data_IF_036809372540
#
_entry.id   IF_036809372540
#
_cell.length_a   1.000
_cell.length_b   1.000
_cell.length_c   1.000
_cell.angle_alpha   90.00
_cell.angle_beta   90.00
_cell.angle_gamma   90.00
#
_symmetry.space_group_name_H-M   'P 1'
#
loop_
_entity.id
_entity.type
_entity.pdbx_description
1 polymer ?
#
# COMPACT_ATOMS: atom_id res chain seq x y z
N UNK A 1 5.46 -31.28 -23.25
CA UNK A 1 4.84 -32.41 -22.25
C UNK A 1 4.77 -32.77 -21.16
N UNK A 2 6.09 -32.80 -20.88
CA UNK A 2 6.52 -33.40 -19.00
C UNK A 2 6.54 -32.33 -18.16
N UNK A 3 5.95 -30.96 -18.43
CA UNK A 3 6.28 -29.65 -17.58
C UNK A 3 4.47 -30.04 -17.10
N UNK A 4 3.43 -29.96 -17.54
CA UNK A 4 2.30 -30.18 -17.19
C UNK A 4 2.30 -31.49 -16.40
N UNK A 5 2.88 -32.19 -16.33
CA UNK A 5 2.71 -33.71 -15.19
C UNK A 5 2.93 -33.16 -13.85
N UNK A 6 4.07 -32.83 -13.94
CA UNK A 6 4.71 -32.18 -12.85
C UNK A 6 3.83 -31.32 -11.96
N UNK A 7 3.34 -30.32 -12.58
CA UNK A 7 2.35 -29.62 -11.74
C UNK A 7 0.96 -30.33 -11.27
N UNK A 8 0.75 -31.25 -12.39
CA UNK A 8 -0.49 -31.88 -11.53
C UNK A 8 -0.18 -32.90 -10.40
N UNK A 9 1.09 -33.32 -10.56
CA UNK A 9 1.48 -34.41 -9.37
C UNK A 9 1.76 -33.69 -7.88
N UNK A 10 2.11 -32.01 -8.25
CA UNK A 10 2.25 -31.28 -6.94
C UNK A 10 0.81 -30.68 -6.64
N UNK A 11 0.25 -30.52 -7.48
CA UNK A 11 -1.19 -30.09 -6.82
C UNK A 11 -2.24 -31.19 -6.14
N UNK A 12 -2.20 -32.21 -6.83
CA UNK A 12 -2.06 -33.96 -6.29
C UNK A 12 -1.32 -34.01 -4.53
N UNK A 13 -0.27 -34.03 -4.62
CA UNK A 13 0.52 -34.33 -3.38
C UNK A 13 -0.07 -33.03 -2.45
N UNK A 14 -0.24 -31.73 -2.90
CA UNK A 14 -0.79 -30.73 -2.04
C UNK A 14 -2.19 -31.14 -1.52
N UNK A 15 -2.72 -31.36 -2.34
CA UNK A 15 -4.49 -31.82 -2.00
C UNK A 15 -4.37 -33.36 -1.01
N UNK A 16 -3.22 -34.00 -0.79
CA UNK A 16 -3.31 -35.11 0.15
C UNK A 16 -2.55 -34.41 1.37
N UNK A 17 -2.13 -33.25 1.53
CA UNK A 17 -1.66 -32.72 2.43
C UNK A 17 -2.30 -31.96 3.19
N UNK A 18 -3.11 -31.65 2.65
CA UNK A 18 -4.11 -30.86 3.32
C UNK A 18 -5.30 -31.61 4.34
N UNK A 19 -4.59 -31.08 5.69
CA UNK A 19 -4.83 -31.35 6.91
C UNK A 19 -6.62 -30.71 7.03
N UNK A 20 -7.45 -31.78 7.94
CA UNK A 20 -8.63 -31.09 8.00
C UNK A 20 -8.83 -29.87 8.75
N UNK A 21 -8.00 -28.79 8.63
CA UNK A 21 -8.08 -27.76 9.34
C UNK A 21 -9.17 -26.47 8.73
N UNK A 22 -9.91 -25.89 9.85
CA UNK A 22 -11.18 -24.69 9.33
C UNK A 22 -10.07 -24.24 8.34
N UNK A 23 -11.03 -23.19 7.77
CA UNK A 23 -10.91 -22.07 7.64
C UNK A 23 -11.30 -20.75 7.68
N UNK A 24 -10.04 -20.04 8.75
CA UNK A 24 -10.04 -18.56 9.07
C UNK A 24 -10.50 -17.77 7.99
N UNK A 25 -11.48 -16.48 7.90
CA UNK A 25 -11.68 -15.60 7.19
C UNK A 25 -12.30 -14.74 8.02
N UNK A 26 -11.83 -13.41 7.40
CA UNK A 26 -12.72 -12.15 7.54
C UNK A 26 -13.37 -11.50 6.82
N UNK A 27 -14.19 -10.37 7.33
CA UNK A 27 -15.00 -10.01 6.10
C UNK A 27 -15.29 -8.16 6.64
N UNK A 28 -14.53 -7.47 5.84
CA UNK A 28 -14.61 -6.26 6.21
C UNK A 28 -15.26 -5.06 5.56
N UNK A 29 -16.26 -4.19 5.96
CA UNK A 29 -16.39 -3.38 5.50
C UNK A 29 -15.99 -1.98 5.78
N UNK A 30 -15.39 -0.70 5.02
CA UNK A 30 -15.26 0.52 5.40
C UNK A 30 -15.54 1.49 4.91
N UNK A 31 -16.46 2.52 5.22
CA UNK A 31 -16.97 4.01 4.86
C UNK A 31 -16.00 5.07 5.23
N UNK A 32 -15.30 5.87 4.14
CA UNK A 32 -14.11 7.16 4.77
C UNK A 32 -14.87 8.07 4.10
N UNK A 33 -14.10 9.30 4.64
CA UNK A 33 -14.06 10.38 3.45
C UNK A 33 -12.52 10.53 3.62
N UNK A 34 -12.39 11.14 2.31
CA UNK A 34 -10.57 11.78 1.72
C UNK A 34 -11.29 13.29 0.96
N UNK A 35 -10.43 14.25 1.89
CA UNK A 35 -10.74 16.06 1.14
C UNK A 35 -10.08 15.78 0.10
N UNK A 36 -9.17 15.38 -0.16
CA UNK A 36 -8.29 15.93 -1.18
C UNK A 36 -8.08 14.19 -2.17
N UNK A 37 -8.58 13.36 -2.92
CA UNK A 37 -8.81 12.32 -3.85
C UNK A 37 -7.71 12.46 -4.46
N UNK A 38 -7.35 13.60 -5.22
CA UNK A 38 -6.59 13.83 -6.19
C UNK A 38 -5.53 14.13 -6.17
N UNK A 39 -5.29 14.62 -4.59
CA UNK A 39 -4.01 14.96 -4.15
C UNK A 39 -3.43 16.34 -4.98
N UNK A 40 -4.16 17.27 -4.85
CA UNK A 40 -4.19 18.90 -5.55
C UNK A 40 -3.23 19.43 -4.66
N UNK A 41 -2.55 20.27 -5.07
CA UNK A 41 -1.76 21.75 -4.64
C UNK A 41 -2.70 22.59 -4.12
N UNK A 42 -2.65 23.68 -3.64
CA UNK A 42 -3.53 24.71 -3.11
C UNK A 42 -3.61 25.80 -4.31
N UNK A 43 -2.65 25.64 -5.49
CA UNK A 43 -2.42 26.34 -6.71
C UNK A 43 -3.69 25.35 -7.88
N UNK A 44 -3.89 24.20 -7.39
CA UNK A 44 -4.37 23.16 -8.82
C UNK A 44 -6.00 23.12 -7.93
N UNK A 45 -5.96 23.66 -6.46
CA UNK A 45 -7.52 23.63 -5.98
C UNK A 45 -8.70 25.22 -6.91
N UNK A 46 -7.25 25.95 -6.82
CA UNK A 46 -7.73 27.13 -7.27
C UNK A 46 -8.19 27.27 -8.69
N UNK A 47 -7.22 26.63 -9.60
CA UNK A 47 -7.56 26.24 -11.19
C UNK A 47 -8.83 25.58 -11.02
N UNK A 48 -8.76 24.27 -10.50
CA UNK A 48 -10.40 23.56 -10.77
C UNK A 48 -11.65 24.76 -10.28
N UNK A 49 -11.52 25.74 -9.70
CA UNK A 49 -12.41 26.32 -9.64
C UNK A 49 -12.83 27.30 -10.88
N UNK A 50 -11.92 27.63 -11.69
CA UNK A 50 -12.21 27.85 -13.22
C UNK A 50 -12.04 26.90 -14.30
N UNK A 51 -11.54 25.39 -14.16
CA UNK A 51 -11.29 24.81 -14.92
C UNK A 51 -11.78 23.43 -14.33
N UNK A 52 -13.42 22.83 -14.47
CA UNK A 52 -12.86 21.41 -14.22
C UNK A 52 -12.50 20.57 -14.73
N UNK A 53 -11.76 20.50 -15.86
CA UNK A 53 -11.36 19.63 -17.04
C UNK A 53 -10.13 18.70 -16.49
N UNK A 54 -9.54 19.60 -15.06
CA UNK A 54 -8.37 19.21 -13.96
C UNK A 54 -8.77 17.62 -13.16
N UNK A 55 -10.13 18.04 -13.02
CA UNK A 55 -10.84 16.60 -12.24
C UNK A 55 -10.53 15.40 -13.26
N UNK A 56 -10.99 15.51 -14.47
CA UNK A 56 -10.62 14.28 -15.17
C UNK A 56 -11.91 13.50 -15.09
N UNK A 57 -12.75 14.10 -15.45
CA UNK A 57 -14.41 13.73 -14.93
C UNK A 57 -15.17 13.02 -13.78
N UNK A 58 -14.29 13.34 -12.56
CA UNK A 58 -14.50 13.48 -11.15
C UNK A 58 -15.79 15.25 -10.75
N UNK A 59 -16.87 15.29 -9.78
CA UNK A 59 -17.38 15.92 -9.69
C UNK A 59 -16.48 16.81 -8.88
N UNK A 60 -15.78 16.51 -8.21
CA UNK A 60 -15.74 17.38 -6.91
C UNK A 60 -14.07 16.64 -6.75
N UNK A 61 -12.82 17.51 -5.78
CA UNK A 61 -11.68 17.25 -5.52
C UNK A 61 -11.93 15.68 -3.94
N UNK A 62 -12.91 15.87 -3.57
CA UNK A 62 -13.19 14.82 -2.11
C UNK A 62 -14.16 13.55 -2.36
N UNK A 63 -14.03 12.77 -1.93
CA UNK A 63 -14.55 11.98 -1.38
C UNK A 63 -15.59 10.99 -0.72
N UNK A 64 -16.40 10.40 -0.70
CA UNK A 64 -16.79 9.46 0.24
C UNK A 64 -16.12 8.03 -0.70
N UNK A 65 -15.97 7.44 0.08
CA UNK A 65 -15.43 6.18 0.22
C UNK A 65 -15.89 4.70 0.66
N UNK A 66 -16.06 3.74 -0.01
CA UNK A 66 -16.61 2.60 0.36
C UNK A 66 -15.74 1.32 0.10
N UNK A 67 -15.16 0.61 1.10
CA UNK A 67 -14.62 -0.32 0.76
C UNK A 67 -14.66 -1.98 1.05
N UNK A 68 -14.33 -2.70 0.49
CA UNK A 68 -15.15 -4.23 0.96
C UNK A 68 -13.54 -5.05 0.90
N UNK A 69 -13.35 -5.53 1.59
CA UNK A 69 -12.41 -6.50 2.45
C UNK A 69 -12.78 -8.20 2.48
N UNK A 70 -12.13 -8.98 2.11
CA UNK A 70 -12.30 -10.45 2.30
C UNK A 70 -10.47 -10.83 3.10
N UNK A 71 -10.50 -11.43 3.68
CA UNK A 71 -9.32 -12.49 4.10
C UNK A 71 -9.55 -13.55 4.20
N UNK A 72 -8.69 -14.73 4.24
CA UNK A 72 -8.91 -15.83 4.06
C UNK A 72 -7.80 -16.24 4.99
N UNK A 73 -7.44 -17.33 5.83
CA UNK A 73 -6.47 -17.96 6.22
C UNK A 73 -6.53 -19.48 6.41
N UNK A 74 -5.86 -20.38 5.49
CA UNK A 74 -5.75 -21.83 5.73
C UNK A 74 -4.36 -22.09 6.58
N UNK A 75 -4.66 -23.30 7.56
CA UNK A 75 -3.41 -23.87 7.99
C UNK A 75 -3.30 -25.05 7.18
N UNK A 76 -1.80 -25.33 6.41
CA UNK A 76 -1.91 -26.12 5.36
C UNK A 76 -0.93 -27.83 6.10
N UNK A 77 -0.11 -27.12 7.33
CA UNK A 77 0.56 -28.23 7.59
C UNK A 77 1.36 -27.95 8.98
N UNK A 78 1.34 -28.71 10.27
CA UNK A 78 1.43 -28.47 11.55
C UNK A 78 1.98 -29.87 12.28
N UNK A 79 3.56 -29.25 12.71
CA UNK A 79 4.65 -30.58 13.10
C UNK A 79 5.25 -30.03 14.69
N UNK A 80 4.64 -30.63 15.74
CA UNK A 80 5.01 -29.81 17.21
C UNK A 80 5.21 -28.13 16.88
N UNK A 81 6.03 -27.92 16.87
CA UNK A 81 5.94 -25.61 17.08
C UNK A 81 5.87 -25.10 15.42
N UNK A 82 6.64 -25.86 14.57
CA UNK A 82 6.38 -25.80 12.98
C UNK A 82 4.68 -25.76 12.51
N UNK A 83 4.60 -25.24 11.60
CA UNK A 83 3.70 -24.99 10.76
C UNK A 83 3.75 -24.17 9.40
N UNK A 84 2.75 -24.18 8.61
CA UNK A 84 2.88 -23.69 6.91
C UNK A 84 1.54 -23.31 6.59
N UNK A 85 1.28 -22.20 6.66
CA UNK A 85 -0.07 -21.37 6.52
C UNK A 85 -0.36 -20.77 5.43
N UNK A 86 -0.96 -20.74 4.38
CA UNK A 86 -1.82 -19.53 3.32
C UNK A 86 -2.70 -18.86 3.87
N UNK A 87 -2.26 -17.62 3.94
CA UNK A 87 -2.93 -16.41 3.47
C UNK A 87 -3.67 -15.55 2.29
N UNK A 88 -5.23 -15.12 1.52
CA UNK A 88 -5.32 -15.11 0.83
C UNK A 88 -5.93 -13.53 1.43
N UNK A 89 -5.84 -12.24 0.38
CA UNK A 89 -6.45 -11.08 0.95
C UNK A 89 -6.85 -10.67 -0.54
N UNK A 90 -8.18 -10.24 -0.44
CA UNK A 90 -8.84 -9.43 -1.83
C UNK A 90 -9.65 -7.79 -1.03
N UNK A 91 -9.60 -7.07 -1.78
CA UNK A 91 -9.91 -6.01 -1.13
C UNK A 91 -10.58 -4.93 -2.72
N UNK A 92 -11.81 -4.36 -2.62
CA UNK A 92 -12.39 -3.71 -3.82
C UNK A 92 -12.73 -2.09 -3.09
N UNK A 93 -12.14 -1.06 -3.49
CA UNK A 93 -12.59 0.28 -2.98
C UNK A 93 -12.96 0.91 -4.33
N UNK A 94 -14.08 2.02 -3.82
CA UNK A 94 -15.07 2.93 -4.48
C UNK A 94 -14.80 3.84 -3.96
N UNK A 95 -15.19 5.05 -5.28
CA UNK A 95 -15.16 6.52 -4.88
C UNK A 95 -16.05 6.93 -5.34
N UNK A 96 -17.15 7.63 -4.35
CA UNK A 96 -18.40 8.02 -5.04
C UNK A 96 -18.68 9.67 -5.59
N UNK A 97 -17.83 10.07 -5.78
CA UNK A 97 -17.56 11.73 -6.20
C UNK A 97 -16.74 11.41 -7.53
N UNK A 98 -15.53 9.87 -7.20
CA UNK A 98 -14.53 9.92 -8.44
C UNK A 98 -14.36 8.67 -8.23
N UNK A 99 -15.56 8.33 -9.51
CA UNK A 99 -15.48 6.85 -10.34
C UNK A 99 -14.49 6.24 -10.67
N UNK A 100 -13.94 7.13 -11.35
CA UNK A 100 -12.65 6.48 -12.25
C UNK A 100 -11.11 6.14 -11.10
N UNK A 101 -11.53 6.63 -10.02
CA UNK A 101 -10.72 5.97 -9.06
C UNK A 101 -10.64 4.80 -8.63
N UNK A 102 -11.95 3.83 -9.12
CA UNK A 102 -12.07 2.74 -8.38
C UNK A 102 -11.02 1.54 -8.44
N UNK A 103 -10.90 0.81 -7.42
CA UNK A 103 -9.55 -0.27 -7.92
C UNK A 103 -10.44 -1.60 -6.93
N UNK A 104 -9.33 -2.37 -7.62
CA UNK A 104 -9.38 -3.95 -6.38
C UNK A 104 -7.77 -3.98 -6.25
N UNK A 105 -7.19 -5.11 -5.46
CA UNK A 105 -6.02 -5.24 -4.54
C UNK A 105 -6.30 -6.85 -4.02
N UNK A 106 -5.28 -7.27 -4.24
CA UNK A 106 -5.19 -8.81 -3.64
C UNK A 106 -3.96 -9.25 -3.47
N UNK A 107 -3.95 -10.66 -2.83
CA UNK A 107 -2.78 -10.68 -2.64
C UNK A 107 -2.50 -12.51 -2.23
N UNK A 108 -1.61 -12.88 -1.59
CA UNK A 108 -1.46 -13.78 -1.06
C UNK A 108 0.06 -14.08 -0.14
N UNK A 109 -0.40 -15.21 1.17
CA UNK A 109 1.60 -15.30 1.96
C UNK A 109 1.64 -16.19 2.08
N UNK A 110 2.56 -16.80 1.77
CA UNK A 110 2.85 -18.27 2.15
C UNK A 110 3.65 -18.19 3.66
N UNK A 111 3.26 -18.46 4.41
CA UNK A 111 4.27 -18.69 5.48
C UNK A 111 4.34 -19.62 6.40
N UNK A 112 6.12 -19.96 6.66
CA UNK A 112 6.79 -21.21 7.28
C UNK A 112 7.08 -20.56 8.32
N UNK A 113 6.47 -21.18 9.45
CA UNK A 113 6.66 -20.87 11.34
C UNK A 113 7.49 -21.95 11.80
N UNK A 114 8.58 -21.86 12.96
CA UNK A 114 9.47 -22.57 13.50
C UNK A 114 9.25 -22.24 15.07
N UNK A 115 8.45 -21.84 15.14
CA UNK A 115 8.41 -21.01 16.75
C UNK A 115 8.11 -19.85 16.72
N UNK A 116 7.65 -19.26 17.91
CA UNK A 116 7.26 -17.73 18.52
C UNK A 116 8.30 -16.70 18.16
N UNK A 117 7.35 -15.68 17.08
CA UNK A 117 8.14 -14.91 16.02
C UNK A 117 9.36 -15.33 15.49
N UNK A 118 9.25 -16.39 14.87
CA UNK A 118 10.73 -17.16 14.29
C UNK A 118 9.71 -17.63 12.83
N UNK A 119 9.71 -17.07 11.69
CA UNK A 119 9.27 -17.33 10.43
C UNK A 119 9.40 -16.70 9.63
N UNK A 120 9.52 -17.54 7.92
CA UNK A 120 9.73 -17.15 6.99
C UNK A 120 8.06 -16.68 5.88
N UNK A 121 8.44 -15.56 5.29
CA UNK A 121 6.98 -14.96 4.52
C UNK A 121 7.29 -14.71 3.52
N UNK A 122 6.78 -15.37 2.67
CA UNK A 122 6.71 -14.80 0.91
C UNK A 122 5.89 -14.15 0.58
N UNK A 123 5.48 -12.87 0.07
CA UNK A 123 4.16 -12.43 -0.64
C UNK A 123 4.06 -11.99 -1.49
N UNK A 124 2.74 -11.89 -2.35
CA UNK A 124 2.48 -11.75 -3.44
C UNK A 124 1.70 -10.53 -3.45
N UNK A 125 1.71 -9.37 -3.96
CA UNK A 125 0.48 -8.43 -3.63
C UNK A 125 0.17 -7.65 -5.43
N UNK A 126 -0.98 -7.34 -5.48
CA UNK A 126 -1.26 -6.83 -6.58
C UNK A 126 -2.25 -5.77 -6.49
N UNK A 127 -1.98 -4.50 -7.32
CA UNK A 127 -3.15 -3.70 -7.63
C UNK A 127 -3.11 -3.34 -8.83
N UNK A 128 -4.39 -3.39 -9.15
CA UNK A 128 -5.33 -3.07 -10.21
C UNK A 128 -5.35 -1.69 -10.52
N UNK A 129 -5.36 -1.44 -11.76
CA UNK A 129 -5.37 0.18 -12.61
C UNK A 129 -5.89 1.23 -11.44
N UNK A 130 -5.16 1.51 -10.45
CA UNK A 130 -5.15 2.24 -9.60
C UNK A 130 -5.12 3.76 -10.05
N UNK A 131 -6.60 4.34 -10.50
CA UNK A 131 -6.06 6.10 -11.47
C UNK A 131 -5.34 7.21 -10.19
N UNK A 132 -4.49 7.76 -10.48
CA UNK A 132 -4.08 8.85 -10.09
C UNK A 132 -4.39 9.66 -10.32
N UNK A 133 -4.86 10.50 -11.45
CA UNK A 133 -5.24 11.95 -11.95
C UNK A 133 -5.06 11.73 -13.44
N UNK A 134 -5.99 12.99 -14.10
CA UNK A 134 -5.24 13.63 -15.45
C UNK A 134 -3.90 14.09 -15.31
N UNK A 135 -3.40 13.67 -16.76
CA UNK A 135 -1.74 14.26 -17.09
C UNK A 135 -1.90 14.93 -18.68
N UNK A 136 -1.33 15.75 -19.29
CA UNK A 136 -1.11 16.14 -20.17
C UNK A 136 -0.50 15.01 -21.24
N UNK A 137 -1.14 14.64 -22.28
CA UNK A 137 -0.94 13.81 -23.29
C UNK A 137 0.40 14.72 -23.98
N UNK A 138 1.62 14.72 -23.37
CA UNK A 138 2.78 15.83 -24.71
C UNK A 138 3.04 15.14 -25.95
N UNK A 139 2.62 13.88 -26.02
CA UNK A 139 2.99 12.65 -27.59
C UNK A 139 1.94 13.31 -28.30
N UNK A 140 0.64 14.36 -28.07
CA UNK A 140 -0.31 14.74 -28.82
C UNK A 140 -0.38 15.84 -28.95
N UNK A 141 -0.48 16.60 -27.64
CA UNK A 141 -0.71 17.79 -27.44
C UNK A 141 -0.22 18.33 -26.44
N UNK A 142 0.11 19.86 -25.98
CA UNK A 142 0.25 20.48 -24.50
C UNK A 142 -1.24 20.41 -23.80
N UNK A 143 -2.09 20.56 -24.68
CA UNK A 143 -3.68 20.68 -24.03
C UNK A 143 -4.40 19.47 -23.83
N UNK A 144 -4.00 18.44 -24.43
CA UNK A 144 -5.10 17.07 -24.17
C UNK A 144 -4.66 15.96 -22.83
N UNK A 145 -5.81 16.51 -21.88
CA UNK A 145 -5.48 15.61 -21.15
C UNK A 145 -5.89 14.45 -21.21
N UNK A 146 -5.12 13.16 -20.56
CA UNK A 146 -5.23 11.71 -20.72
C UNK A 146 -5.31 10.90 -18.82
N UNK A 147 -6.10 10.22 -18.41
CA UNK A 147 -5.64 9.34 -17.33
C UNK A 147 -4.80 8.74 -17.52
N UNK A 148 -4.33 8.99 -16.06
CA UNK A 148 -3.20 7.86 -15.29
C UNK A 148 -3.47 6.88 -14.86
N UNK A 149 -3.41 5.79 -15.61
CA UNK A 149 -3.52 4.31 -14.73
C UNK A 149 -2.50 3.43 -14.34
N UNK A 150 -2.63 2.95 -13.36
CA UNK A 150 -1.16 1.93 -13.50
C UNK A 150 -1.80 0.98 -12.26
N UNK A 151 -0.92 -0.10 -12.63
CA UNK A 151 -1.02 -1.29 -11.85
C UNK A 151 0.75 -2.17 -11.23
N UNK A 152 0.19 -2.21 -9.92
CA UNK A 152 1.28 -3.16 -9.44
C UNK A 152 1.10 -4.40 -9.30
N UNK A 153 2.97 -5.11 -9.00
CA UNK A 153 2.78 -6.32 -8.85
C UNK A 153 4.27 -6.20 -8.14
N UNK A 154 3.52 -7.04 -6.52
CA UNK A 154 5.16 -6.62 -5.84
C UNK A 154 5.04 -8.39 -5.07
N UNK A 155 6.54 -8.52 -4.88
CA UNK A 155 6.90 -9.57 -4.73
C UNK A 155 8.08 -9.35 -3.50
N UNK A 156 7.73 -9.87 -2.15
CA UNK A 156 8.46 -9.56 -1.39
C UNK A 156 8.75 -11.11 -0.46
N UNK A 157 10.09 -11.23 0.48
CA UNK A 157 10.64 -12.45 1.47
C UNK A 157 10.88 -11.58 2.22
N UNK A 158 10.28 -12.04 4.12
CA UNK A 158 10.48 -11.60 5.16
C UNK A 158 10.39 -12.52 6.14
N UNK A 159 11.65 -12.46 6.44
CA UNK A 159 12.51 -13.31 8.00
C UNK A 159 11.82 -12.57 9.36
N UNK A 160 11.01 -12.93 9.93
CA UNK A 160 10.87 -12.53 11.41
C UNK A 160 11.85 -13.54 12.55
N UNK A 161 12.67 -12.52 13.22
CA UNK A 161 13.32 -13.46 14.52
C UNK A 161 13.33 -12.73 15.57
N UNK A 162 12.93 -13.68 16.71
CA UNK A 162 12.71 -13.33 17.98
C UNK A 162 13.94 -12.96 18.27
N UNK A 163 14.11 -11.96 19.34
CA UNK A 163 15.25 -11.11 20.01
C UNK A 163 15.59 -11.43 21.38
N UNK A 164 14.20 -11.34 21.99
CA UNK A 164 14.04 -11.70 23.14
C UNK A 164 12.76 -11.87 23.42
N UNK A 165 12.50 -11.97 25.14
CA UNK A 165 10.89 -12.67 25.64
C UNK A 165 10.19 -11.31 25.11
N UNK A 166 10.99 -9.95 24.90
CA UNK A 166 9.66 -8.48 24.73
C UNK A 166 10.14 -8.25 23.15
N UNK A 167 10.84 -9.19 22.25
CA UNK A 167 11.53 -8.04 21.34
C UNK A 167 11.66 -9.20 20.28
N UNK A 168 11.44 -8.70 19.10
CA UNK A 168 11.55 -9.18 17.69
C UNK A 168 12.02 -8.65 16.34
N UNK A 169 12.14 -8.53 15.18
CA UNK A 169 12.77 -8.24 14.58
C UNK A 169 12.16 -8.42 13.01
N UNK A 170 12.20 -8.04 11.80
CA UNK A 170 11.67 -8.19 10.80
C UNK A 170 12.53 -8.00 9.64
N UNK A 171 13.34 -8.73 8.79
CA UNK A 171 14.03 -7.87 7.76
C UNK A 171 13.11 -8.49 6.23
N UNK A 172 13.07 -7.72 5.71
CA UNK A 172 12.37 -7.66 4.33
C UNK A 172 13.11 -7.72 3.11
N UNK A 173 13.23 -8.15 1.92
CA UNK A 173 13.65 -7.76 0.28
C UNK A 173 12.15 -7.78 -0.31
N UNK A 174 11.72 -6.96 -1.51
CA UNK A 174 10.92 -6.98 -2.42
C UNK A 174 10.86 -6.58 -3.58
N UNK A 175 10.69 -6.34 -4.25
CA UNK A 175 10.24 -6.05 -6.00
C UNK A 175 9.16 -5.85 -6.22
N UNK A 176 9.00 -4.60 -6.87
CA UNK A 176 7.88 -4.10 -6.93
C UNK A 176 7.62 -3.42 -8.72
N UNK A 177 7.01 -4.20 -9.12
CA UNK A 177 7.24 -3.70 -11.02
C UNK A 177 5.42 -2.67 -10.95
N UNK A 178 5.98 -1.30 -11.30
CA UNK A 178 4.66 -0.52 -11.82
C UNK A 178 4.90 -0.61 -12.94
N UNK A 179 3.60 -0.95 -13.65
CA UNK A 179 2.94 -0.55 -14.97
C UNK A 179 2.12 0.65 -15.35
N UNK A 180 2.61 1.13 -15.93
CA UNK A 180 1.56 2.10 -16.22
C UNK A 180 0.96 2.56 -17.81
N UNK A 181 -0.42 2.56 -17.62
CA UNK A 181 -1.35 2.31 -19.53
C UNK A 181 -0.98 3.77 -20.06
N UNK A 182 -1.07 3.19 -21.67
CA UNK A 182 -1.11 3.63 -22.50
C UNK A 182 -2.32 4.93 -21.98
N UNK A 183 -1.51 6.79 -22.42
CA UNK A 183 -0.30 6.88 -22.82
C UNK A 183 1.07 6.85 -22.10
N UNK A 184 0.70 6.39 -20.81
CA UNK A 184 1.88 6.99 -20.02
C UNK A 184 2.80 5.94 -19.76
N UNK A 185 3.21 4.59 -20.96
CA UNK A 185 4.08 3.59 -20.00
C UNK A 185 5.24 3.83 -20.03
N UNK A 186 5.74 5.06 -20.34
CA UNK A 186 6.99 5.24 -20.40
C UNK A 186 7.62 6.15 -18.95
N UNK A 187 6.53 5.67 -18.19
CA UNK A 187 6.52 5.99 -16.70
C UNK A 187 6.80 4.56 -15.71
N UNK A 188 6.62 3.48 -16.62
CA UNK A 188 7.15 2.13 -16.00
C UNK A 188 8.28 1.96 -14.95
N UNK A 189 7.95 1.76 -13.95
CA UNK A 189 9.12 1.97 -12.53
C UNK A 189 9.41 0.38 -12.34
N UNK A 190 10.65 -0.57 -12.26
CA UNK A 190 10.78 -1.86 -11.16
C UNK A 190 11.48 -1.05 -9.96
N UNK A 191 11.44 -1.32 -8.83
CA UNK A 191 11.48 -0.96 -7.64
C UNK A 191 11.93 -2.04 -6.74
N UNK A 192 13.43 -1.90 -6.37
CA UNK A 192 13.59 -2.88 -5.51
C UNK A 192 13.89 -2.02 -4.11
N UNK A 193 13.21 -2.92 -2.88
CA UNK A 193 13.29 -2.19 -1.71
C UNK A 193 13.74 -3.30 -0.50
N UNK A 194 14.70 -3.09 0.50
CA UNK A 194 14.72 -3.57 1.64
C UNK A 194 13.99 -2.91 2.82
N UNK A 195 13.44 -3.70 3.91
CA UNK A 195 12.37 -2.95 4.98
C UNK A 195 13.29 -3.77 5.93
N UNK A 196 13.37 -3.05 7.40
CA UNK A 196 13.94 -3.34 8.38
C UNK A 196 13.19 -3.32 9.88
N UNK A 197 11.99 -3.94 10.78
CA UNK A 197 11.74 -3.71 11.20
C UNK A 197 11.74 -4.27 13.01
N UNK A 198 12.23 -3.16 14.20
CA UNK A 198 12.44 -3.74 15.33
C UNK A 198 10.74 -3.55 15.85
N UNK A 199 10.46 -4.26 16.79
CA UNK A 199 9.36 -4.29 17.41
C UNK A 199 9.73 -4.98 19.16
N UNK A 200 9.03 -4.21 19.64
CA UNK A 200 8.83 -4.31 21.48
C UNK A 200 7.68 -4.06 22.36
N UNK A 201 7.43 -5.12 22.40
CA UNK A 201 6.53 -5.18 23.52
C UNK A 201 6.70 -4.43 25.29
N UNK A 202 5.65 -3.65 25.37
CA UNK A 202 6.40 -2.94 26.51
C UNK A 202 4.43 -3.94 27.79
N UNK A 203 5.15 -4.32 28.67
CA UNK A 203 4.47 -5.19 29.50
C UNK A 203 3.09 -4.45 30.01
N UNK A 204 2.11 -4.54 29.94
CA UNK A 204 0.46 -4.31 30.17
C UNK A 204 0.50 -3.12 29.37
N UNK A 205 0.74 -2.59 28.83
CA UNK A 205 0.46 -1.26 28.01
C UNK A 205 0.21 -1.74 26.53
N UNK A 206 1.30 -1.82 25.82
CA UNK A 206 1.29 -2.16 24.08
C UNK A 206 2.21 -2.77 23.32
N UNK A 207 2.42 -2.21 22.40
CA UNK A 207 3.50 -2.64 20.88
C UNK A 207 3.93 -1.11 20.94
N UNK A 208 5.13 -1.08 20.70
CA UNK A 208 6.02 -0.33 19.95
C UNK A 208 6.75 -0.71 18.69
N UNK A 209 6.18 -0.28 17.78
CA UNK A 209 7.37 -0.62 16.58
C UNK A 209 8.15 0.37 15.90
N UNK A 210 9.51 0.15 15.26
CA UNK A 210 10.37 1.07 14.63
C UNK A 210 10.81 0.52 13.27
N UNK A 211 10.34 0.80 11.69
CA UNK A 211 10.94 0.40 10.68
C UNK A 211 11.07 1.19 9.59
N UNK A 212 12.10 0.87 9.12
CA UNK A 212 12.80 1.83 8.13
C UNK A 212 12.58 0.32 6.45
N UNK A 213 12.41 1.58 5.54
CA UNK A 213 12.41 0.94 4.44
C UNK A 213 13.30 2.19 3.75
N UNK A 214 14.30 1.27 2.71
CA UNK A 214 15.37 2.21 1.45
C UNK A 214 14.74 1.15 0.51
N UNK A 215 14.65 2.00 -0.76
CA UNK A 215 14.06 1.55 -2.24
C UNK A 215 14.68 2.60 -3.03
N UNK A 216 14.74 1.65 -4.00
CA UNK A 216 15.64 2.50 -5.66
C UNK A 216 14.54 1.67 -6.69
N UNK A 217 14.00 2.94 -7.57
CA UNK A 217 13.39 3.24 -8.17
C UNK A 217 13.86 3.54 -9.66
N UNK A 218 13.95 2.28 -11.11
CA UNK A 218 14.41 2.52 -12.10
C UNK A 218 13.35 2.88 -13.40
N UNK A 219 13.53 3.54 -13.75
CA UNK A 219 12.64 4.12 -14.93
C UNK A 219 13.35 3.64 -16.36
N UNK A 220 13.27 2.32 -17.03
CA UNK A 220 13.81 1.90 -17.85
C UNK A 220 13.12 2.10 -19.31
N UNK A 221 12.05 2.32 -19.62
CA UNK A 221 11.21 2.75 -20.54
C UNK A 221 11.52 4.12 -20.94
N UNK A 222 12.13 5.40 -20.26
CA UNK A 222 12.30 6.35 -21.19
C UNK A 222 13.39 6.25 -21.93
N UNK A 223 14.52 5.46 -21.26
CA UNK A 223 15.78 5.23 -22.35
C UNK A 223 15.85 4.52 -23.84
N UNK A 224 14.22 3.35 -24.15
CA UNK A 224 14.04 2.70 -25.05
C UNK A 224 13.05 3.64 -26.79
N UNK A 225 12.46 4.88 -26.15
CA UNK A 225 11.58 5.50 -26.82
C UNK A 225 11.56 7.05 -26.57
N UNK A 226 12.21 7.62 -27.57
CA UNK A 226 12.58 9.14 -27.44
C UNK A 226 10.99 9.86 -27.95
N UNK A 227 10.28 10.28 -26.93
CA UNK A 227 9.24 10.92 -26.87
C UNK A 227 9.07 12.25 -26.07
N UNK A 228 8.23 13.18 -26.06
CA UNK A 228 8.21 14.46 -25.43
C UNK A 228 8.18 14.34 -24.08
N UNK A 229 7.22 13.32 -23.63
CA UNK A 229 6.93 13.02 -22.16
C UNK A 229 7.70 11.87 -21.72
N UNK A 230 9.02 11.14 -22.02
CA UNK A 230 9.70 10.35 -22.00
C UNK A 230 10.98 10.86 -20.91
N UNK A 231 10.78 11.27 -19.84
CA UNK A 231 11.68 11.49 -18.87
C UNK A 231 12.39 10.57 -18.02
N UNK A 232 13.16 10.62 -17.19
CA UNK A 232 14.03 9.69 -16.11
C UNK A 232 12.73 10.07 -14.78
N UNK A 233 12.23 8.95 -14.62
CA UNK A 233 11.13 9.31 -13.20
C UNK A 233 12.18 8.57 -12.26
N UNK A 234 13.34 7.63 -12.19
CA UNK A 234 14.46 7.18 -11.10
C UNK A 234 14.33 8.00 -10.21
N UNK A 235 14.22 7.38 -8.97
CA UNK A 235 14.23 8.14 -7.78
C UNK A 235 15.11 6.65 -6.62
N UNK A 236 15.73 7.30 -5.29
CA UNK A 236 15.81 6.79 -4.00
C UNK A 236 14.58 7.08 -3.15
N UNK A 237 14.44 6.33 -2.37
CA UNK A 237 13.52 6.82 -0.97
C UNK A 237 13.83 5.67 -0.14
N UNK A 238 13.95 6.42 1.07
CA UNK A 238 14.18 6.02 2.80
C UNK A 238 12.72 6.84 3.28
N UNK A 239 12.05 5.62 3.80
CA UNK A 239 11.01 5.67 4.49
C UNK A 239 10.58 5.40 6.24
N UNK A 240 10.77 5.84 6.46
CA UNK A 240 10.55 5.18 8.43
C UNK A 240 9.04 5.25 8.63
N UNK A 241 8.79 4.51 9.92
CA UNK A 241 7.12 4.29 10.20
C UNK A 241 7.59 3.89 11.61
N UNK A 242 6.80 4.60 12.73
CA UNK A 242 6.47 4.79 14.04
C UNK A 242 5.52 3.94 14.74
N UNK A 243 4.69 3.09 14.59
CA UNK A 243 3.53 2.84 14.97
C UNK A 243 3.47 2.17 17.05
N UNK A 244 2.46 2.90 17.63
CA UNK A 244 2.69 2.98 18.88
C UNK A 244 1.17 2.51 18.81
N UNK A 245 0.67 1.29 20.00
CA UNK A 245 -0.57 0.50 19.92
C UNK A 245 -0.74 0.40 21.61
N UNK A 246 -1.68 1.03 22.31
CA UNK A 246 -1.71 0.86 23.41
C UNK A 246 -3.31 -0.55 23.59
N UNK A 247 -2.95 -1.35 24.28
CA UNK A 247 -3.76 -2.38 24.37
C UNK A 247 -4.40 -2.69 25.22
N UNK A 248 -4.12 -1.97 26.71
CA UNK A 248 -4.53 -1.49 27.93
C UNK A 248 -6.17 -0.98 27.90
N UNK A 249 -7.32 -2.09 28.02
CA UNK A 249 -8.60 -0.87 28.37
C UNK A 249 -8.39 0.11 28.82
N UNK A 250 -8.96 1.18 27.84
CA UNK A 250 -8.48 2.63 28.40
C UNK A 250 -9.93 2.87 28.29
N UNK A 251 -10.55 3.47 29.78
CA UNK A 251 -12.51 3.58 29.36
C UNK A 251 -12.75 2.77 28.60
N UNK A 252 -13.65 2.55 27.62
CA UNK A 252 -14.29 1.18 26.69
C UNK A 252 -13.85 0.90 25.76
N UNK A 253 -12.79 1.09 25.28
CA UNK A 253 -11.86 0.65 23.79
C UNK A 253 -10.91 -0.50 24.27
N UNK A 254 -10.67 -1.12 23.45
CA UNK A 254 -9.80 -2.49 23.66
C UNK A 254 -8.19 -1.96 22.99
N UNK A 255 -8.28 -0.86 21.54
CA UNK A 255 -6.36 -0.75 21.47
C UNK A 255 -7.27 0.68 21.35
N UNK A 256 -6.12 1.70 21.21
CA UNK A 256 -5.86 3.30 21.00
C UNK A 256 -4.47 2.82 19.94
N UNK A 257 -4.50 3.35 18.97
CA UNK A 257 -2.39 3.71 18.64
C UNK A 257 -2.75 4.82 17.41
N UNK A 258 -1.77 5.51 17.78
CA UNK A 258 -1.06 6.51 16.44
C UNK A 258 -0.14 6.00 16.15
N UNK A 259 0.58 6.32 14.64
CA UNK A 259 1.73 6.19 14.04
C UNK A 259 1.84 7.20 13.53
N UNK A 260 3.30 7.71 13.28
CA UNK A 260 4.21 8.47 11.78
C UNK A 260 5.09 7.82 11.15
N UNK A 261 4.61 8.62 9.95
CA UNK A 261 5.31 7.70 8.79
C UNK A 261 6.06 9.01 8.02
N UNK A 262 7.38 8.91 7.56
CA UNK A 262 7.93 9.88 6.74
C UNK A 262 8.60 9.13 6.02
N UNK A 263 8.44 9.56 4.61
CA UNK A 263 9.27 8.99 3.39
C UNK A 263 9.70 10.45 2.43
N UNK A 264 10.86 10.07 2.22
CA UNK A 264 12.18 11.16 1.96
C UNK A 264 12.39 10.34 0.06
N UNK A 265 11.98 11.29 -0.69
CA UNK A 265 12.43 10.65 -1.52
C UNK A 265 13.46 11.72 -2.90
N UNK A 266 14.08 11.25 -3.66
CA UNK A 266 15.44 11.70 -4.81
C UNK A 266 14.84 11.36 -5.71
N UNK A 267 14.76 12.31 -6.90
CA UNK A 267 14.63 12.04 -8.14
C UNK A 267 16.15 12.07 -8.89
N UNK A 268 16.32 11.14 -9.87
CA UNK A 268 17.64 10.87 -10.22
C UNK A 268 18.04 12.07 -11.72
N UNK A 269 17.02 12.44 -12.26
CA UNK A 269 16.73 13.04 -13.27
C UNK A 269 17.74 14.62 -12.91
N UNK A 270 18.59 14.75 -14.19
CA UNK A 270 19.63 15.73 -13.88
C UNK A 270 18.93 16.62 -15.78
N UNK A 271 18.01 16.18 -16.15
CA UNK A 271 17.66 17.03 -17.51
C UNK A 271 17.09 18.40 -17.29
N UNK A 272 18.02 19.06 -17.62
CA UNK A 272 17.27 20.69 -17.79
C UNK A 272 15.85 20.81 -18.09
N UNK A 273 15.68 20.24 -19.18
CA UNK A 273 14.26 19.89 -19.51
C UNK A 273 13.67 18.93 -18.82
N UNK A 274 13.68 18.68 -18.47
CA UNK A 274 12.36 18.25 -17.38
C UNK A 274 12.61 18.47 -16.07
N UNK A 275 12.05 19.96 -15.88
CA UNK A 275 11.98 20.77 -14.76
C UNK A 275 11.02 20.08 -13.51
N UNK A 276 10.42 19.11 -13.93
CA UNK A 276 9.21 18.04 -12.90
C UNK A 276 9.88 17.62 -12.24
N UNK A 277 11.30 16.82 -12.80
CA UNK A 277 11.98 15.61 -11.97
C UNK A 277 13.49 15.99 -11.80
N UNK A 278 14.02 16.77 -12.63
CA UNK A 278 15.45 17.24 -12.22
C UNK A 278 15.64 18.12 -11.45
N UNK A 279 16.21 17.86 -9.85
CA UNK A 279 16.97 18.21 -9.07
C UNK A 279 15.76 17.74 -7.89
N UNK A 280 14.83 17.49 -7.98
CA UNK A 280 13.59 17.31 -7.48
C UNK A 280 13.61 16.20 -5.67
N UNK A 281 12.97 16.71 -4.84
CA UNK A 281 12.75 15.82 -3.40
C UNK A 281 11.71 16.35 -3.10
N UNK A 282 11.13 14.91 -1.98
CA UNK A 282 10.49 15.63 -1.45
C UNK A 282 10.11 14.60 -0.09
N UNK A 283 9.51 15.26 0.95
CA UNK A 283 9.12 14.41 2.38
C UNK A 283 7.58 14.33 1.76
N UNK A 284 7.28 12.95 2.47
CA UNK A 284 5.51 12.64 2.34
C UNK A 284 5.27 12.36 4.19
N UNK A 285 4.40 12.91 4.96
CA UNK A 285 4.39 12.83 6.14
C UNK A 285 3.28 12.06 5.97
N UNK A 286 2.89 11.22 7.33
CA UNK A 286 1.77 10.77 7.43
C UNK A 286 1.73 10.39 8.98
N UNK A 287 0.39 10.77 9.60
CA UNK A 287 -0.18 10.87 11.15
C UNK A 287 -1.28 10.21 11.25
N UNK A 288 -1.27 9.02 11.29
CA UNK A 288 -2.43 7.93 11.73
C UNK A 288 -3.20 7.90 13.57
N UNK A 289 -4.31 8.31 13.74
CA UNK A 289 -4.49 7.89 15.20
C UNK A 289 -6.04 6.64 14.96
N UNK A 290 -6.18 6.10 15.51
CA UNK A 290 -7.23 4.84 15.23
C UNK A 290 -7.79 4.43 16.72
N UNK A 291 -8.60 4.23 17.38
CA UNK A 291 -9.15 3.64 18.27
C UNK A 291 -10.26 2.56 17.62
N UNK A 292 -10.07 1.11 18.57
CA UNK A 292 -10.81 -0.14 18.05
C UNK A 292 -11.66 -0.49 19.15
N UNK A 293 -12.56 -0.88 19.28
CA UNK A 293 -13.76 -1.60 19.91
C UNK A 293 -13.99 -3.36 19.53
N UNK A 294 -14.38 -4.10 20.33
CA UNK A 294 -14.54 -5.33 19.99
C UNK A 294 -16.26 -5.34 20.57
N UNK A 295 -16.78 -5.22 19.82
CA UNK A 295 -18.37 -5.13 19.94
C UNK A 295 -19.20 -6.40 20.30
N UNK A 296 -18.62 -7.92 20.11
CA UNK A 296 -18.78 -9.51 20.04
C UNK A 296 -17.05 -9.86 19.67
N UNK A 297 -17.01 -11.00 20.17
CA UNK A 297 -16.16 -12.36 19.93
C UNK A 297 -15.44 -11.98 18.78
N UNK A 298 -16.41 -11.88 17.84
CA UNK A 298 -16.22 -12.25 16.17
C UNK A 298 -16.19 -10.53 15.21
N UNK A 299 -16.68 -9.56 15.91
CA UNK A 299 -17.18 -8.39 15.59
C UNK A 299 -16.30 -6.96 15.70
N UNK A 300 -15.25 -6.55 15.38
CA UNK A 300 -14.78 -4.89 15.59
C UNK A 300 -14.85 -3.96 14.70
N UNK A 301 -15.22 -2.87 15.66
CA UNK A 301 -15.09 -1.46 15.26
C UNK A 301 -14.10 -0.76 14.96
N UNK A 302 -13.28 -0.19 13.91
CA UNK A 302 -11.95 0.92 13.81
C UNK A 302 -12.75 2.20 13.34
N UNK A 303 -11.99 3.11 14.28
CA UNK A 303 -12.54 4.43 13.55
C UNK A 303 -10.98 5.15 13.65
N UNK A 304 -10.83 5.70 12.54
CA UNK A 304 -9.32 6.46 12.69
C UNK A 304 -9.30 7.62 11.48
N UNK A 305 -8.49 8.50 12.29
CA UNK A 305 -8.45 10.13 11.30
C UNK A 305 -6.86 9.71 10.71
N UNK A 306 -6.16 10.01 9.73
CA UNK A 306 -5.00 10.38 9.29
C UNK A 306 -5.14 11.74 8.45
N UNK A 307 -3.89 12.64 8.85
CA UNK A 307 -3.32 13.34 8.13
C UNK A 307 -2.13 13.23 7.36
N UNK A 308 -1.95 13.92 6.26
CA UNK A 308 -0.98 13.94 5.52
C UNK A 308 -0.62 15.33 4.78
N UNK A 309 1.42 15.10 4.70
CA UNK A 309 1.09 16.36 4.33
C UNK A 309 2.46 15.88 3.28
N UNK A 310 2.49 16.56 2.16
CA UNK A 310 3.94 16.42 1.38
C UNK A 310 4.35 17.74 0.61
N UNK A 311 5.79 18.01 1.23
CA UNK A 311 6.26 19.19 0.66
C UNK A 311 7.54 18.64 -0.05
N UNK A 312 7.42 19.71 -1.00
CA UNK A 312 8.50 19.33 -2.33
C UNK A 312 9.43 20.47 -2.39
N UNK A 313 10.56 19.92 -2.53
CA UNK A 313 11.48 21.09 -3.02
C UNK A 313 12.32 20.87 -4.59
N UNK A 314 12.11 21.24 -5.36
CA UNK A 314 12.87 22.02 -6.46
C UNK A 314 13.29 23.24 -6.46
N UNK A 315 14.41 23.13 -7.43
CA UNK A 315 14.76 24.61 -8.04
C UNK A 315 13.88 25.32 -8.51
N UNK A 316 12.64 24.82 -9.31
CA UNK A 316 11.37 25.74 -9.59
C UNK A 316 10.41 25.95 -8.78
N UNK A 317 10.43 27.09 -8.27
CA UNK A 317 8.76 27.40 -6.98
C UNK A 317 7.73 26.89 -7.86
N UNK A 318 7.21 26.79 -8.76
CA UNK A 318 5.82 25.96 -9.96
C UNK A 318 5.97 25.22 -9.37
N UNK A 319 7.29 24.00 -9.24
CA UNK A 319 7.24 22.60 -9.05
C UNK A 319 7.04 22.35 -7.48
N UNK A 320 7.34 22.85 -6.98
CA UNK A 320 7.40 22.99 -4.93
C UNK A 320 5.79 23.02 -4.98
N UNK A 321 5.37 24.35 -5.60
CA UNK A 321 3.86 24.59 -5.33
C UNK A 321 3.15 23.37 -5.60
N UNK A 322 3.00 22.83 -7.36
CA UNK A 322 2.22 22.13 -7.86
C UNK A 322 2.36 20.77 -7.05
N UNK A 323 3.62 20.79 -6.58
CA UNK A 323 4.12 18.96 -6.05
C UNK A 323 3.66 18.32 -4.45
N UNK A 324 3.25 19.97 -3.98
CA UNK A 324 2.85 20.06 -2.42
C UNK A 324 1.37 19.71 -2.15
N UNK A 325 1.49 19.26 -1.36
CA UNK A 325 -0.54 19.07 -0.95
C UNK A 325 -0.69 18.26 0.51
N UNK A 326 -1.79 18.81 0.77
CA UNK A 326 -2.43 18.64 2.14
C UNK A 326 -3.54 17.58 2.01
N UNK A 327 -3.69 16.42 2.82
CA UNK A 327 -5.08 15.38 3.01
C UNK A 327 -5.25 15.15 4.04
N UNK A 328 -6.68 15.11 4.23
CA UNK A 328 -7.25 14.48 5.81
C UNK A 328 -8.18 13.12 5.29
N UNK A 329 -8.21 12.30 6.47
CA UNK A 329 -8.79 11.18 5.68
C UNK A 329 -9.78 10.55 7.12
N UNK A 330 -11.07 10.42 7.22
CA UNK A 330 -11.31 9.67 8.23
C UNK A 330 -12.31 8.51 7.71
N UNK A 331 -11.97 7.14 8.60
CA UNK A 331 -12.22 6.31 8.54
C UNK A 331 -13.12 5.47 9.42
N UNK A 332 -14.24 4.54 8.92
CA UNK A 332 -14.79 3.87 9.89
C UNK A 332 -14.91 2.62 9.09
N UNK A 333 -14.54 1.41 10.08
CA UNK A 333 -14.20 0.47 9.64
C UNK A 333 -15.09 -0.86 10.52
N UNK A 334 -15.76 -2.26 9.89
CA UNK A 334 -16.41 -2.99 10.67
C UNK A 334 -15.78 -4.28 9.86
N UNK A 335 -15.15 -5.38 11.65
CA UNK A 335 -14.68 -6.29 10.82
C UNK A 335 -15.24 -7.49 11.81
N UNK A 336 -15.66 -8.54 10.61
CA UNK A 336 -16.12 -9.78 11.52
C UNK A 336 -15.41 -10.32 10.90
N UNK A 337 -15.06 -11.94 12.24
CA UNK A 337 -14.05 -12.82 11.83
C UNK A 337 -14.96 -14.07 11.85
N UNK A 338 -14.65 -14.85 11.11
CA UNK A 338 -15.66 -16.02 11.36
C UNK A 338 -15.05 -17.26 10.72
N UNK A 339 -14.77 -18.40 11.24
CA UNK A 339 -14.52 -19.87 11.31
C UNK A 339 -15.48 -20.88 9.83
N UNK A 340 -15.09 -21.05 9.32
CA UNK A 340 -15.57 -22.15 8.53
C UNK A 340 -14.75 -23.49 8.52
N UNK A 341 -15.51 -24.33 9.34
CA UNK A 341 -15.33 -25.97 9.82
C UNK A 341 -15.80 -26.71 8.76
N UNK A 342 -15.03 -27.61 8.01
CA UNK A 342 -16.15 -28.65 7.57
C UNK A 342 -15.94 -29.97 8.13
N UNK A 343 -17.04 -30.32 8.84
CA UNK A 343 -17.06 -31.25 9.68
C UNK A 343 -17.75 -32.88 8.21
#
# INVERSE_FOLDING_TARGET
MKIKNNIMYFVLLLSSLVARTPIEYSISLSSGYDDNVLRFSDEEFNEAKFDKTILGGASTFDSFITRVGITTKKLLWVSGSKSFTINGLYRYTDYYNNPEKKYWSGGLDATYKWGSYKNIKYSIRHLNSFYLRHYINRDISNDLLAACLFTDRNQSLHLTQKSSKKSWFNIGLGYLQRYYDQPFSEFDLDIIYMKGKFNYKIKRVGNLAFQINRGSANSKSHLSVKRPSSFDRSYESIEWYMPFKIQKGILFLDEIGLSVREEYRQYKAEDPDDPLHSGRDHIDSKYDLWIKKNLFESLAITISGRYRNRSTSSAYEWVTDLKSFKQIQYWCKLEWDMIYDRY
#
